data_IF_838624193882
#
_entry.id   IF_838624193882
#
_cell.length_a   1.000
_cell.length_b   1.000
_cell.length_c   1.000
_cell.angle_alpha   90.00
_cell.angle_beta   90.00
_cell.angle_gamma   90.00
#
_symmetry.space_group_name_H-M   'P 1'
#
loop_
_entity.id
_entity.type
_entity.pdbx_description
1 polymer ?
#
# COMPACT_ATOMS: atom_id res chain seq x y z
N UNK A 1 44.32 -46.43 98.06
CA UNK A 1 45.35 -47.22 98.57
C UNK A 1 46.03 -46.94 97.15
N UNK A 2 47.52 -47.45 97.61
CA UNK A 2 48.66 -47.67 96.79
C UNK A 2 48.32 -48.74 95.48
N UNK A 3 49.03 -48.69 94.26
CA UNK A 3 50.04 -49.74 94.14
C UNK A 3 50.36 -48.55 92.09
N UNK A 4 51.74 -49.45 92.08
CA UNK A 4 52.80 -48.77 91.16
C UNK A 4 53.15 -49.33 90.17
N UNK A 5 53.43 -48.55 89.03
CA UNK A 5 54.62 -49.46 87.76
C UNK A 5 54.34 -50.73 87.31
N UNK A 6 54.32 -50.56 86.12
CA UNK A 6 55.52 -50.70 85.37
C UNK A 6 55.25 -50.56 83.78
N UNK A 7 55.88 -50.26 83.12
CA UNK A 7 57.39 -49.54 82.45
C UNK A 7 57.94 -49.52 80.81
N UNK A 8 58.08 -49.17 80.18
CA UNK A 8 58.86 -48.79 79.32
C UNK A 8 58.63 -49.28 77.63
N UNK A 9 59.11 -48.77 76.19
CA UNK A 9 59.78 -47.41 75.68
C UNK A 9 59.75 -47.70 74.69
N UNK A 10 59.73 -46.34 73.82
CA UNK A 10 60.83 -46.99 72.87
C UNK A 10 60.59 -44.64 72.05
N UNK A 11 61.60 -44.33 72.44
CA UNK A 11 61.85 -43.25 71.65
C UNK A 11 62.15 -42.39 70.39
N UNK A 12 60.94 -41.78 69.63
CA UNK A 12 61.92 -41.17 68.79
C UNK A 12 61.61 -39.54 68.46
N UNK A 13 62.54 -38.86 67.99
CA UNK A 13 62.34 -37.35 68.54
C UNK A 13 61.51 -36.42 68.18
N UNK A 14 61.37 -35.60 68.91
CA UNK A 14 60.89 -34.03 69.09
C UNK A 14 61.21 -33.12 67.09
N UNK A 15 60.00 -32.58 66.68
CA UNK A 15 60.36 -31.96 66.70
C UNK A 15 59.10 -30.63 66.11
N UNK A 16 58.76 -30.18 66.62
CA UNK A 16 57.67 -28.87 66.55
C UNK A 16 57.97 -28.16 65.48
N UNK A 17 57.12 -27.66 64.36
CA UNK A 17 56.33 -26.53 63.74
C UNK A 17 55.15 -25.88 64.56
N UNK A 18 55.15 -25.18 64.85
CA UNK A 18 54.08 -23.72 64.70
C UNK A 18 52.57 -24.28 63.60
N UNK A 19 51.40 -23.69 64.43
CA UNK A 19 50.28 -23.80 64.03
C UNK A 19 50.46 -23.07 62.17
N UNK A 20 49.66 -23.45 61.80
CA UNK A 20 48.24 -23.17 60.80
C UNK A 20 47.11 -24.08 60.31
N UNK A 21 45.64 -23.63 60.89
CA UNK A 21 44.58 -24.34 60.72
C UNK A 21 44.80 -23.74 58.95
N UNK A 22 44.47 -24.99 58.27
CA UNK A 22 44.59 -24.58 56.75
C UNK A 22 43.23 -24.35 56.47
N UNK A 23 42.35 -23.60 56.35
CA UNK A 23 41.02 -22.84 56.22
C UNK A 23 40.80 -23.12 54.72
N UNK A 24 40.34 -24.23 54.36
CA UNK A 24 40.05 -24.63 52.89
C UNK A 24 39.18 -23.69 52.32
N UNK A 25 39.91 -22.43 51.77
CA UNK A 25 38.73 -21.44 51.05
C UNK A 25 38.40 -22.23 49.59
N UNK A 26 37.28 -22.76 49.64
CA UNK A 26 37.12 -23.13 48.21
C UNK A 26 36.59 -21.89 47.48
N UNK A 27 37.37 -21.45 46.52
CA UNK A 27 36.91 -20.59 45.83
C UNK A 27 35.93 -21.18 44.76
N UNK A 28 34.84 -21.11 44.61
CA UNK A 28 33.90 -20.79 43.59
C UNK A 28 34.17 -20.06 42.70
N UNK A 29 35.23 -20.47 41.54
CA UNK A 29 35.32 -19.43 40.75
C UNK A 29 34.18 -19.91 40.23
N UNK A 30 33.35 -18.52 40.07
CA UNK A 30 32.21 -18.48 39.29
C UNK A 30 32.70 -18.07 38.22
N UNK A 31 33.20 -18.70 37.16
CA UNK A 31 33.28 -18.49 35.73
C UNK A 31 31.82 -17.76 35.71
N UNK A 32 31.83 -16.37 35.37
CA UNK A 32 31.02 -15.52 34.78
C UNK A 32 31.35 -15.77 33.04
N UNK A 33 30.56 -16.78 33.07
CA UNK A 33 30.33 -17.00 31.35
C UNK A 33 30.20 -15.83 30.96
N UNK A 34 31.22 -15.31 30.05
CA UNK A 34 31.12 -13.77 29.55
C UNK A 34 29.99 -13.60 28.93
N UNK A 35 29.04 -12.32 29.11
CA UNK A 35 27.63 -12.09 28.56
C UNK A 35 27.98 -12.25 26.62
N UNK A 36 27.17 -13.41 26.30
CA UNK A 36 26.94 -13.07 25.05
C UNK A 36 26.76 -11.65 24.05
N UNK A 37 27.85 -11.41 23.48
CA UNK A 37 27.84 -10.13 22.55
C UNK A 37 26.74 -10.25 21.38
N UNK A 38 25.86 -9.22 20.71
CA UNK A 38 25.61 -9.10 19.73
C UNK A 38 25.51 -9.60 18.38
N UNK A 39 27.54 -8.83 18.00
CA UNK A 39 28.55 -9.29 17.25
C UNK A 39 28.72 -10.60 16.80
N UNK A 40 28.91 -11.54 18.22
CA UNK A 40 28.98 -12.94 17.96
C UNK A 40 28.07 -13.72 17.90
N UNK A 41 26.77 -13.66 18.40
CA UNK A 41 25.48 -13.61 17.75
C UNK A 41 25.04 -13.93 16.16
N UNK A 42 25.45 -12.74 15.74
CA UNK A 42 25.81 -12.49 14.53
C UNK A 42 26.33 -13.42 13.51
N UNK A 43 27.85 -12.94 13.94
CA UNK A 43 28.62 -14.83 13.48
C UNK A 43 28.46 -15.74 13.74
N UNK A 44 27.22 -16.58 14.48
CA UNK A 44 26.76 -17.88 14.47
C UNK A 44 25.97 -17.81 13.77
N UNK A 45 24.87 -16.83 13.45
CA UNK A 45 23.86 -16.48 11.93
C UNK A 45 24.18 -16.37 10.73
N UNK A 46 25.71 -15.73 10.51
CA UNK A 46 26.30 -15.89 9.12
C UNK A 46 26.80 -16.98 8.74
N UNK A 47 27.33 -17.92 10.23
CA UNK A 47 27.90 -19.58 9.78
C UNK A 47 26.55 -20.20 9.49
N UNK A 48 25.64 -20.15 9.46
CA UNK A 48 23.99 -20.28 9.51
C UNK A 48 23.60 -21.33 10.65
N UNK A 49 24.03 -21.29 11.57
CA UNK A 49 23.94 -21.43 13.08
C UNK A 49 22.49 -21.49 13.61
N UNK A 50 21.81 -20.44 13.00
CA UNK A 50 20.16 -20.04 13.40
C UNK A 50 19.82 -20.21 14.43
N UNK A 51 19.63 -21.68 14.69
CA UNK A 51 19.04 -22.02 16.11
C UNK A 51 19.60 -21.90 17.26
N UNK A 52 21.21 -21.64 16.92
CA UNK A 52 21.99 -21.40 18.68
C UNK A 52 22.09 -19.84 18.29
N UNK A 53 22.17 -19.57 17.25
CA UNK A 53 21.75 -17.94 17.34
C UNK A 53 20.42 -17.16 17.66
N UNK A 54 20.08 -17.79 17.62
CA UNK A 54 18.59 -17.50 18.23
C UNK A 54 18.27 -17.46 19.63
N UNK A 55 18.46 -18.75 19.77
CA UNK A 55 18.53 -18.98 21.26
C UNK A 55 19.77 -18.37 22.40
N UNK A 56 20.67 -17.77 21.77
CA UNK A 56 21.61 -16.89 22.45
C UNK A 56 21.12 -15.45 22.34
N UNK A 57 19.96 -15.37 21.18
CA UNK A 57 19.89 -13.98 21.15
C UNK A 57 18.36 -13.50 22.31
N UNK A 58 17.77 -14.39 21.99
CA UNK A 58 16.77 -14.40 23.09
C UNK A 58 17.29 -14.35 24.37
N UNK A 59 18.18 -14.97 25.08
CA UNK A 59 19.58 -14.75 26.13
C UNK A 59 19.45 -13.12 26.27
N UNK A 60 20.41 -13.05 25.22
CA UNK A 60 20.78 -11.57 25.43
C UNK A 60 19.52 -10.60 25.58
N UNK A 61 18.18 -10.64 25.02
CA UNK A 61 17.04 -10.05 25.12
C UNK A 61 16.30 -10.00 26.34
N UNK A 62 16.57 -10.61 27.09
CA UNK A 62 16.30 -10.60 28.49
C UNK A 62 16.66 -9.48 28.92
N UNK A 63 17.87 -9.32 28.94
CA UNK A 63 18.82 -7.98 29.22
C UNK A 63 18.75 -6.92 29.25
N UNK A 64 18.87 -7.46 27.69
CA UNK A 64 18.22 -5.88 26.62
C UNK A 64 17.26 -5.93 26.01
N UNK A 65 16.17 -6.40 26.37
CA UNK A 65 14.68 -6.03 26.11
C UNK A 65 14.32 -4.68 25.19
N UNK A 66 15.06 -3.81 25.12
CA UNK A 66 14.69 -2.37 24.25
C UNK A 66 15.71 -2.34 23.20
N UNK A 67 16.57 -3.41 23.12
CA UNK A 67 17.68 -3.06 21.92
C UNK A 67 17.11 -3.46 20.72
N UNK A 68 16.75 -2.63 20.13
CA UNK A 68 15.89 -2.48 18.37
C UNK A 68 16.72 -3.02 17.24
N UNK A 69 18.13 -3.09 17.80
CA UNK A 69 19.08 -4.00 16.36
C UNK A 69 18.88 -5.44 16.73
N UNK A 70 18.68 -5.88 18.52
CA UNK A 70 18.88 -7.16 18.07
C UNK A 70 17.09 -7.96 18.39
N UNK A 71 16.35 -6.74 18.49
CA UNK A 71 15.03 -7.45 18.05
C UNK A 71 14.61 -7.39 16.74
N UNK A 72 15.20 -6.69 15.98
CA UNK A 72 14.63 -6.51 14.42
C UNK A 72 15.82 -8.19 14.30
N UNK A 73 16.80 -8.17 14.54
CA UNK A 73 17.75 -9.16 13.85
C UNK A 73 16.89 -10.35 14.50
N UNK A 74 16.31 -10.74 15.57
CA UNK A 74 15.34 -11.95 15.63
C UNK A 74 14.42 -12.23 15.12
N UNK A 75 13.93 -11.21 14.38
CA UNK A 75 12.80 -11.27 13.54
C UNK A 75 13.16 -12.25 12.09
N UNK A 76 14.34 -11.24 11.67
CA UNK A 76 15.46 -11.37 10.32
C UNK A 76 15.58 -13.66 10.78
N UNK A 77 16.19 -14.03 11.63
CA UNK A 77 16.51 -15.16 11.81
C UNK A 77 15.25 -15.89 11.80
N UNK A 78 14.44 -15.77 12.83
CA UNK A 78 13.25 -16.41 12.50
C UNK A 78 12.53 -16.74 11.30
N UNK A 79 12.50 -15.31 10.13
CA UNK A 79 12.35 -15.82 8.88
C UNK A 79 13.16 -16.81 8.13
N UNK A 80 14.25 -16.46 8.46
CA UNK A 80 15.54 -17.76 7.87
C UNK A 80 15.43 -18.87 8.44
N UNK A 81 14.62 -19.59 9.46
CA UNK A 81 14.10 -20.72 9.79
C UNK A 81 13.16 -21.23 9.36
N UNK A 82 11.93 -20.07 8.66
CA UNK A 82 10.94 -20.23 8.05
C UNK A 82 10.09 -20.63 9.43
N UNK A 83 10.11 -20.16 10.36
CA UNK A 83 9.27 -19.63 11.21
C UNK A 83 8.52 -18.45 11.37
N UNK A 84 7.55 -18.39 9.98
CA UNK A 84 6.74 -16.96 9.39
C UNK A 84 6.27 -15.84 10.60
N UNK A 85 5.03 -16.78 10.98
CA UNK A 85 4.45 -16.58 11.97
C UNK A 85 5.39 -15.69 13.25
N UNK A 86 6.21 -16.51 13.64
CA UNK A 86 6.32 -15.87 15.05
C UNK A 86 7.53 -14.38 14.39
N UNK A 87 7.91 -14.67 13.16
CA UNK A 87 8.99 -13.34 12.76
C UNK A 87 7.49 -12.11 12.33
N UNK A 88 6.81 -12.48 11.94
CA UNK A 88 5.37 -11.58 12.04
C UNK A 88 5.26 -10.55 12.77
N UNK A 89 5.00 -11.75 14.19
CA UNK A 89 4.81 -11.42 15.36
C UNK A 89 5.72 -10.71 16.08
N UNK A 90 7.34 -10.80 15.59
CA UNK A 90 8.01 -10.22 16.14
C UNK A 90 8.46 -9.01 15.22
N UNK A 91 8.07 -8.73 14.76
CA UNK A 91 7.83 -6.79 13.73
C UNK A 91 7.02 -6.76 14.09
N UNK A 92 5.99 -7.01 14.01
CA UNK A 92 5.01 -6.15 14.32
C UNK A 92 4.91 -5.45 15.71
N UNK A 93 5.61 -6.07 16.85
CA UNK A 93 5.96 -5.99 17.85
C UNK A 93 6.51 -5.18 17.94
N UNK A 94 7.71 -5.26 17.09
CA UNK A 94 8.86 -3.92 17.12
C UNK A 94 8.09 -2.73 17.04
N UNK A 95 7.36 -2.65 15.44
CA UNK A 95 6.59 -1.57 14.51
C UNK A 95 5.91 -0.69 15.53
N UNK A 96 5.02 -1.57 16.48
CA UNK A 96 4.55 -1.20 17.48
C UNK A 96 5.00 -0.14 18.92
N UNK A 97 6.11 -1.01 19.00
CA UNK A 97 6.82 -0.31 20.39
C UNK A 97 8.02 0.84 19.46
N UNK A 98 8.43 0.91 17.97
CA UNK A 98 9.42 2.08 17.51
C UNK A 98 8.26 2.25 16.22
N UNK A 99 6.87 2.92 16.95
CA UNK A 99 6.24 3.57 15.27
C UNK A 99 6.94 4.37 14.31
N UNK A 100 8.25 4.77 14.26
CA UNK A 100 9.71 5.76 13.86
C UNK A 100 10.36 5.38 12.99
N UNK A 101 9.98 3.73 13.31
CA UNK A 101 11.05 2.56 12.07
C UNK A 101 10.54 2.34 11.07
N UNK A 102 11.14 2.56 9.79
CA UNK A 102 10.57 1.60 8.70
C UNK A 102 11.13 0.53 8.67
N UNK A 103 12.24 -0.02 9.03
CA UNK A 103 12.81 -1.39 8.67
C UNK A 103 11.91 -2.56 9.10
N UNK A 104 11.01 -2.69 10.51
CA UNK A 104 10.35 -3.83 10.60
C UNK A 104 9.23 -3.79 9.58
N UNK A 105 8.54 -2.80 9.20
CA UNK A 105 7.80 -2.29 8.21
C UNK A 105 7.93 -3.02 6.97
N UNK A 106 9.27 -3.13 6.32
CA UNK A 106 9.75 -3.37 5.21
C UNK A 106 9.73 -4.96 5.70
N UNK A 107 10.01 -5.24 6.56
CA UNK A 107 10.20 -6.80 6.95
C UNK A 107 9.30 -7.46 6.93
N UNK A 108 8.06 -7.01 7.38
CA UNK A 108 6.16 -7.57 7.45
C UNK A 108 6.20 -7.19 6.01
N UNK A 109 6.34 -6.61 5.41
CA UNK A 109 5.58 -6.62 3.80
C UNK A 109 6.36 -7.49 2.91
N UNK A 110 7.29 -7.78 2.86
CA UNK A 110 8.37 -9.26 2.32
C UNK A 110 7.36 -10.55 2.64
N UNK A 111 7.20 -10.68 4.28
CA UNK A 111 6.33 -11.71 4.97
C UNK A 111 4.78 -11.79 4.16
N UNK A 112 4.26 -10.64 4.33
CA UNK A 112 2.77 -10.40 3.59
C UNK A 112 2.73 -10.98 2.33
N UNK A 113 4.00 -10.74 1.62
CA UNK A 113 3.84 -10.87 -0.02
C UNK A 113 4.36 -12.32 -0.34
N UNK A 114 5.33 -12.82 0.67
CA UNK A 114 5.66 -14.46 0.56
C UNK A 114 4.24 -15.47 0.94
N UNK A 115 3.31 -15.03 2.01
CA UNK A 115 1.88 -15.34 1.77
C UNK A 115 0.61 -14.87 1.01
N UNK A 116 1.28 -14.59 0.32
CA UNK A 116 0.44 -13.70 -0.82
C UNK A 116 -1.00 -12.43 -0.08
N UNK A 117 -0.33 -12.06 0.57
CA UNK A 117 -1.46 -11.15 1.40
C UNK A 117 -0.78 -9.75 0.75
N UNK A 118 -0.64 -9.66 -0.90
CA UNK A 118 -0.33 -8.23 -1.02
C UNK A 118 -1.16 -6.97 -0.69
N UNK A 119 -2.05 -6.65 -0.08
CA UNK A 119 -2.57 -6.39 -0.04
C UNK A 119 -2.61 -5.23 1.32
N UNK A 120 -1.78 -6.34 2.34
CA UNK A 120 -1.25 -5.45 3.52
C UNK A 120 0.22 -5.42 3.21
N UNK A 121 0.44 -6.15 2.54
CA UNK A 121 1.98 -5.97 2.07
C UNK A 121 2.31 -4.22 1.56
N UNK A 122 1.02 -3.94 0.77
CA UNK A 122 1.47 -2.59 0.20
C UNK A 122 1.23 -1.47 1.23
N UNK A 123 0.08 -1.85 2.22
CA UNK A 123 0.14 -0.84 3.14
C UNK A 123 1.04 -0.34 4.01
N UNK A 124 1.66 -1.44 4.55
CA UNK A 124 2.99 -1.78 5.47
C UNK A 124 4.19 -0.97 5.02
N UNK A 125 4.16 -1.09 3.34
CA UNK A 125 5.09 -0.53 2.48
C UNK A 125 5.23 0.95 2.17
N UNK A 126 4.07 1.64 2.25
CA UNK A 126 3.26 2.94 2.41
C UNK A 126 3.84 3.43 3.35
N UNK A 127 3.68 2.86 4.52
CA UNK A 127 3.98 3.28 5.97
C UNK A 127 5.25 3.63 6.14
N UNK A 128 5.91 2.57 5.73
CA UNK A 128 8.10 2.69 5.69
C UNK A 128 8.48 3.53 4.76
N UNK A 129 7.16 3.95 3.43
CA UNK A 129 8.07 5.07 2.73
C UNK A 129 7.46 6.26 3.55
N UNK A 130 6.76 6.77 4.08
CA UNK A 130 5.89 7.89 4.68
C UNK A 130 6.85 8.25 5.56
N UNK A 131 7.63 6.98 6.39
CA UNK A 131 8.90 6.96 7.61
C UNK A 131 9.77 7.61 6.81
N UNK A 132 10.40 6.95 5.69
CA UNK A 132 11.63 7.47 4.95
C UNK A 132 11.26 6.90 3.86
N UNK A 133 11.14 8.62 3.37
CA UNK A 133 10.61 8.48 1.46
C UNK A 133 12.08 8.11 0.80
N UNK A 134 13.57 7.94 1.15
CA UNK A 134 14.39 7.69 0.56
C UNK A 134 14.61 6.03 0.90
N UNK A 135 13.98 5.26 1.11
CA UNK A 135 14.24 3.66 1.41
C UNK A 135 13.74 3.03 0.30
N UNK A 136 14.71 2.86 -0.73
CA UNK A 136 15.17 2.54 -1.87
C UNK A 136 14.41 1.03 -1.75
N UNK A 137 14.58 0.23 -0.64
CA UNK A 137 14.07 -1.12 -0.42
C UNK A 137 12.72 -1.49 -0.62
N UNK A 138 12.24 -0.20 -0.16
CA UNK A 138 10.91 0.02 0.47
C UNK A 138 9.96 0.15 -1.06
N UNK A 139 10.44 0.76 -1.60
CA UNK A 139 9.65 1.26 -2.79
C UNK A 139 10.44 0.39 -4.31
N UNK A 140 11.18 -0.61 -3.91
CA UNK A 140 11.56 -2.04 -4.82
C UNK A 140 10.57 -2.81 -4.82
N UNK A 141 10.43 -3.15 -3.10
CA UNK A 141 9.63 -4.43 -2.68
C UNK A 141 7.93 -3.60 -3.12
N UNK A 142 7.38 -2.79 -2.74
CA UNK A 142 6.35 -1.92 -3.35
C UNK A 142 6.15 -1.91 -4.95
N UNK A 143 6.91 -1.89 -5.85
CA UNK A 143 7.31 -2.26 -6.85
C UNK A 143 6.47 -3.45 -7.26
N UNK A 144 7.14 -4.83 -6.83
CA UNK A 144 6.80 -5.92 -6.86
C UNK A 144 5.60 -6.50 -6.45
N UNK A 145 5.29 -5.86 -5.65
CA UNK A 145 3.74 -5.86 -5.05
C UNK A 145 2.65 -5.44 -5.84
N UNK A 146 3.19 -4.44 -6.45
CA UNK A 146 2.37 -3.55 -7.85
C UNK A 146 1.81 -4.48 -8.88
N UNK A 147 3.42 -4.92 -9.08
CA UNK A 147 3.48 -5.93 -10.26
C UNK A 147 3.17 -7.10 -9.98
N UNK A 148 2.77 -7.91 -8.93
CA UNK A 148 2.16 -8.59 -8.56
C UNK A 148 0.49 -8.43 -8.33
N UNK A 149 -0.11 -7.52 -7.82
CA UNK A 149 -1.81 -6.71 -7.66
C UNK A 149 -2.24 -6.89 -9.21
N UNK A 150 -1.23 -6.06 -9.70
CA UNK A 150 -1.64 -5.82 -11.50
C UNK A 150 -1.41 -7.13 -12.22
N UNK A 151 -1.10 -8.31 -12.38
CA UNK A 151 -1.18 -9.33 -12.59
C UNK A 151 -2.39 -10.14 -12.31
N UNK A 152 -2.78 -10.06 -10.66
CA UNK A 152 -4.15 -10.70 -10.28
C UNK A 152 -5.61 -10.18 -11.07
N UNK A 153 -5.49 -8.83 -10.90
CA UNK A 153 -6.31 -8.05 -11.95
C UNK A 153 -6.72 -8.70 -13.77
N UNK A 154 -5.45 -8.89 -14.16
CA UNK A 154 -5.52 -9.42 -15.11
C UNK A 154 -5.52 -10.60 -15.35
N UNK A 155 -5.46 -11.66 -14.71
CA UNK A 155 -6.08 -12.91 -14.82
C UNK A 155 -7.21 -12.96 -14.23
N UNK A 156 -7.60 -12.14 -13.55
CA UNK A 156 -9.21 -12.09 -13.24
C UNK A 156 -10.27 -11.20 -13.95
N UNK A 157 -9.74 -10.63 -14.61
CA UNK A 157 -10.39 -10.09 -15.85
C UNK A 157 -10.25 -11.01 -17.42
N UNK A 158 -8.86 -11.40 -17.86
CA UNK A 158 -8.93 -12.47 -18.68
C UNK A 158 -10.58 -13.89 -18.28
N UNK A 159 -9.98 -14.66 -16.49
CA UNK A 159 -11.33 -15.08 -16.43
C UNK A 159 -12.27 -14.76 -16.35
N UNK A 160 -12.88 -13.54 -16.73
CA UNK A 160 -14.28 -13.37 -16.76
C UNK A 160 -14.81 -13.06 -17.91
N UNK A 161 -13.53 -12.94 -19.33
CA UNK A 161 -13.84 -13.12 -20.74
C UNK A 161 -12.11 -13.65 -21.03
N UNK A 162 -13.20 -14.68 -21.65
CA UNK A 162 -11.68 -15.59 -22.07
C UNK A 162 -11.63 -14.62 -23.80
N UNK A 163 -11.89 -13.74 -24.30
CA UNK A 163 -12.19 -13.11 -25.76
C UNK A 163 -11.27 -12.02 -25.42
N UNK A 164 -11.10 -11.63 -23.86
CA UNK A 164 -9.83 -10.56 -23.56
C UNK A 164 -8.26 -10.83 -23.40
N UNK A 165 -7.56 -11.05 -25.00
CA UNK A 165 -6.70 -11.52 -25.11
C UNK A 165 -5.60 -10.65 -24.34
N UNK A 166 -6.09 -9.17 -24.37
CA UNK A 166 -5.09 -7.95 -24.31
C UNK A 166 -4.78 -8.31 -22.69
N UNK A 167 -5.69 -8.47 -21.68
CA UNK A 167 -5.96 -8.84 -20.45
C UNK A 167 -4.70 -10.08 -19.82
N UNK A 168 -4.88 -10.91 -20.56
CA UNK A 168 -4.13 -12.39 -20.89
C UNK A 168 -2.58 -12.12 -21.43
N UNK A 169 -2.16 -11.40 -22.16
CA UNK A 169 -0.79 -10.96 -22.43
C UNK A 169 -0.11 -9.73 -21.54
N UNK A 170 -1.01 -9.11 -21.03
CA UNK A 170 -0.48 -8.15 -20.05
C UNK A 170 -0.05 -8.98 -18.73
N UNK A 171 -1.38 -9.97 -18.30
CA UNK A 171 -0.63 -10.67 -16.95
C UNK A 171 0.71 -12.15 -17.52
N UNK A 172 0.73 -12.52 -18.72
CA UNK A 172 1.80 -13.14 -19.49
C UNK A 172 3.49 -12.09 -19.10
N UNK A 173 2.95 -10.99 -19.46
CA UNK A 173 4.16 -10.26 -19.43
C UNK A 173 4.62 -10.06 -18.03
N UNK A 174 3.74 -9.52 -16.56
CA UNK A 174 4.16 -9.35 -15.73
C UNK A 174 4.55 -10.70 -14.85
N UNK A 175 3.80 -12.21 -15.19
CA UNK A 175 4.71 -12.81 -14.35
C UNK A 175 5.99 -12.65 -15.04
N UNK A 176 6.54 -12.70 -16.40
CA UNK A 176 7.86 -12.22 -16.75
C UNK A 176 8.74 -11.61 -16.18
N UNK A 177 8.07 -10.47 -15.60
CA UNK A 177 8.88 -9.44 -15.12
C UNK A 177 9.17 -10.32 -13.47
N UNK A 178 8.42 -10.40 -12.94
CA UNK A 178 8.26 -11.18 -11.38
C UNK A 178 8.99 -12.81 -11.73
N UNK A 179 9.40 -13.12 -12.80
CA UNK A 179 10.22 -14.15 -12.70
C UNK A 179 11.58 -14.27 -13.42
N UNK A 180 11.98 -13.04 -13.89
CA UNK A 180 13.03 -12.16 -14.32
C UNK A 180 13.65 -11.99 -12.49
N UNK A 181 12.71 -11.74 -12.06
CA UNK A 181 12.97 -11.17 -10.46
C UNK A 181 12.73 -12.21 -9.23
N UNK A 182 12.49 -13.31 -9.54
CA UNK A 182 12.21 -14.36 -8.69
C UNK A 182 13.63 -14.98 -8.55
N UNK A 183 14.39 -15.14 -9.64
CA UNK A 183 16.02 -15.99 -10.16
C UNK A 183 16.51 -14.39 -9.11
N UNK A 184 16.59 -12.91 -9.59
CA UNK A 184 17.36 -12.08 -8.64
C UNK A 184 16.84 -12.00 -6.90
N UNK A 185 15.62 -11.76 -6.96
CA UNK A 185 15.06 -11.82 -5.31
C UNK A 185 15.47 -13.11 -4.65
N UNK A 186 15.72 -14.48 -5.22
CA UNK A 186 15.77 -15.48 -4.26
C UNK A 186 17.68 -15.14 -4.40
N UNK A 187 18.10 -14.37 -5.03
CA UNK A 187 19.36 -14.28 -4.90
C UNK A 187 19.98 -12.95 -3.76
N UNK A 188 18.60 -12.09 -4.15
CA UNK A 188 19.07 -10.57 -3.26
C UNK A 188 18.22 -11.46 -1.96
N UNK A 189 17.25 -12.11 -1.82
CA UNK A 189 17.08 -12.58 -0.62
C UNK A 189 17.88 -13.42 0.40
N UNK A 190 19.41 -13.79 -0.48
CA UNK A 190 20.23 -14.75 0.25
C UNK A 190 21.44 -13.61 0.75
N UNK A 191 21.30 -12.37 -0.04
CA UNK A 191 21.94 -10.98 -0.06
C UNK A 191 21.50 -9.71 0.44
N UNK A 192 20.44 -9.79 1.08
CA UNK A 192 19.39 -8.55 1.83
C UNK A 192 19.80 -9.32 3.30
N UNK A 193 19.73 -10.66 3.74
CA UNK A 193 20.78 -11.15 5.04
C UNK A 193 21.91 -10.72 5.13
N UNK A 194 22.79 -9.95 4.18
CA UNK A 194 24.18 -9.15 4.46
C UNK A 194 24.19 -7.71 3.64
N UNK A 195 23.21 -7.23 4.28
CA UNK A 195 23.17 -5.70 4.35
C UNK A 195 23.79 -5.86 5.96
N UNK A 196 25.07 -5.08 6.05
CA UNK A 196 25.86 -5.41 7.02
C UNK A 196 25.38 -4.25 7.78
N UNK A 197 24.59 -4.93 9.24
CA UNK A 197 24.76 -4.22 10.31
C UNK A 197 25.17 -2.60 10.19
N UNK A 198 26.47 -2.62 9.77
CA UNK A 198 26.73 -0.99 9.67
C UNK A 198 26.12 0.44 9.07
N UNK A 199 25.54 -0.37 7.70
CA UNK A 199 24.68 0.37 7.02
C UNK A 199 23.14 0.58 7.53
N UNK A 200 22.56 0.07 8.86
CA UNK A 200 21.44 0.00 9.48
C UNK A 200 21.77 0.61 10.54
N UNK A 201 22.76 0.81 11.16
CA UNK A 201 23.48 1.77 12.25
C UNK A 201 23.46 2.99 11.88
N UNK A 202 24.09 3.41 10.61
CA UNK A 202 24.27 5.07 9.97
C UNK A 202 23.09 5.75 9.94
N UNK A 203 21.50 5.00 9.79
CA UNK A 203 20.65 5.37 9.55
C UNK A 203 19.84 5.87 11.18
N UNK A 204 19.87 5.30 11.94
CA UNK A 204 20.02 4.96 13.17
C UNK A 204 20.33 6.59 13.93
N UNK A 205 21.78 7.01 14.05
CA UNK A 205 22.45 7.46 14.13
C UNK A 205 22.36 9.09 14.28
N UNK A 206 21.47 9.54 13.06
CA UNK A 206 20.88 10.41 12.50
C UNK A 206 20.08 11.13 12.42
N UNK A 207 18.92 11.06 13.43
CA UNK A 207 17.98 10.81 14.24
C UNK A 207 18.18 11.55 15.74
N UNK A 208 18.41 13.29 15.69
CA UNK A 208 17.69 14.36 16.96
C UNK A 208 16.39 13.69 17.05
N UNK A 209 16.00 14.19 18.48
CA UNK A 209 14.55 14.21 18.87
C UNK A 209 14.02 15.28 18.73
N UNK A 210 13.04 15.94 18.09
CA UNK A 210 12.31 17.24 18.41
C UNK A 210 11.09 16.85 18.87
N UNK A 211 11.38 16.85 20.33
CA UNK A 211 10.18 17.14 21.29
C UNK A 211 8.91 17.98 20.94
N UNK A 212 8.40 17.66 20.18
CA UNK A 212 6.57 18.11 19.66
C UNK A 212 6.02 17.43 21.23
N UNK A 213 5.05 17.35 22.12
CA UNK A 213 4.40 16.97 22.81
C UNK A 213 3.05 16.20 22.10
N UNK A 214 3.02 14.78 22.67
CA UNK A 214 1.92 14.19 22.33
C UNK A 214 0.80 14.41 22.33
N UNK A 215 0.29 15.51 22.99
CA UNK A 215 -1.06 16.59 23.15
C UNK A 215 -0.90 17.58 22.34
N UNK A 216 0.01 18.64 21.53
CA UNK A 216 0.45 18.66 20.37
C UNK A 216 0.11 18.78 19.51
N UNK A 217 0.67 16.97 19.14
CA UNK A 217 0.90 16.20 17.86
C UNK A 217 -0.94 15.80 17.51
N UNK A 218 -1.46 15.25 18.81
CA UNK A 218 -2.71 14.37 18.84
C UNK A 218 -3.56 15.90 18.51
N UNK A 219 -3.89 17.16 18.82
CA UNK A 219 -4.51 18.05 18.58
C UNK A 219 -4.27 18.92 17.18
N UNK A 220 -3.14 18.51 16.75
CA UNK A 220 -3.19 19.24 15.38
C UNK A 220 -3.33 17.87 14.52
N UNK A 221 -3.24 16.41 14.59
CA UNK A 221 -3.84 15.80 14.33
C UNK A 221 -5.41 15.36 14.11
N UNK A 222 -6.08 16.08 15.08
CA UNK A 222 -7.24 15.82 15.69
C UNK A 222 -7.90 16.92 14.60
N UNK A 223 -7.34 18.04 14.41
CA UNK A 223 -7.59 19.44 13.81
C UNK A 223 -7.80 19.30 12.02
N UNK A 224 -6.32 18.09 11.67
CA UNK A 224 -6.40 17.87 10.30
C UNK A 224 -7.43 16.59 10.01
N UNK A 225 -7.26 15.72 10.89
CA UNK A 225 -8.34 14.41 10.48
C UNK A 225 -9.66 14.28 9.83
N UNK A 226 -10.23 15.21 10.27
CA UNK A 226 -11.91 15.51 9.76
C UNK A 226 -12.17 16.67 8.71
N UNK A 227 -11.06 17.22 7.87
CA UNK A 227 -11.86 18.16 6.72
C UNK A 227 -11.63 17.47 5.92
N UNK A 228 -12.15 16.69 4.81
CA UNK A 228 -11.61 16.32 3.74
C UNK A 228 -12.30 17.32 2.75
N UNK A 229 -11.73 17.43 1.26
CA UNK A 229 -11.92 18.24 0.07
C UNK A 229 -12.19 17.29 -1.16
N UNK A 230 -13.10 17.92 -1.97
CA UNK A 230 -13.30 17.51 -3.05
C UNK A 230 -12.60 18.90 -4.02
N UNK A 231 -12.00 18.21 -5.10
CA UNK A 231 -11.54 19.11 -6.38
C UNK A 231 -12.34 18.81 -7.33
N UNK A 232 -13.28 19.65 -7.87
CA UNK A 232 -14.43 19.46 -9.14
C UNK A 232 -14.18 20.21 -10.12
N UNK A 233 -14.69 19.37 -11.13
CA UNK A 233 -14.65 20.40 -13.01
C UNK A 233 -13.32 19.63 -13.69
N UNK A 234 -12.97 18.68 -12.78
CA UNK A 234 -11.64 18.17 -13.89
C UNK A 234 -12.40 16.88 -14.54
N UNK A 235 -12.27 17.45 -16.48
CA UNK A 235 -12.40 16.62 -17.34
C UNK A 235 -11.55 15.92 -18.20
N UNK A 236 -11.01 15.53 -17.32
CA UNK A 236 -9.46 14.36 -17.69
C UNK A 236 -8.69 14.06 -16.96
N UNK A 237 -7.66 12.15 -17.12
CA UNK A 237 -7.48 11.97 -16.32
C UNK A 237 -6.03 12.37 -15.95
N UNK A 238 -5.31 12.91 -17.10
CA UNK A 238 -3.69 14.00 -16.55
C UNK A 238 -4.02 15.17 -15.72
N UNK A 239 -5.08 15.97 -15.93
CA UNK A 239 -5.00 16.89 -15.24
C UNK A 239 -5.77 16.41 -13.56
N UNK A 240 -6.61 15.51 -13.60
CA UNK A 240 -6.58 15.03 -12.28
C UNK A 240 -5.50 14.09 -11.51
N UNK A 241 -4.89 13.89 -12.17
CA UNK A 241 -3.36 13.48 -11.76
C UNK A 241 -2.10 14.44 -11.27
N UNK A 242 -2.32 15.52 -12.14
CA UNK A 242 -1.95 16.46 -11.81
C UNK A 242 -2.17 17.58 -10.52
N UNK A 243 -3.48 17.54 -10.29
CA UNK A 243 -4.02 17.96 -9.01
C UNK A 243 -3.92 17.24 -8.05
N UNK A 244 -3.73 15.69 -8.09
CA UNK A 244 -2.95 14.70 -7.05
C UNK A 244 -1.89 14.90 -6.37
N UNK A 245 -1.14 14.61 -7.96
CA UNK A 245 0.32 15.27 -7.65
C UNK A 245 0.95 16.31 -7.01
N UNK A 246 0.07 18.14 -7.41
CA UNK A 246 0.39 18.98 -6.76
C UNK A 246 0.09 18.85 -4.79
N UNK A 247 -1.23 18.19 -4.67
CA UNK A 247 -0.82 17.87 -2.90
C UNK A 247 -0.33 16.54 -2.86
N UNK A 248 0.12 15.68 -3.50
CA UNK A 248 1.26 14.61 -2.55
C UNK A 248 2.77 15.44 -2.67
N UNK A 249 3.36 16.56 -3.48
CA UNK A 249 4.33 16.41 -3.35
C UNK A 249 4.39 17.73 -2.13
N UNK A 250 3.05 18.34 -1.68
CA UNK A 250 3.17 18.80 -0.42
C UNK A 250 2.83 18.15 1.33
N UNK A 251 2.77 16.77 0.51
CA UNK A 251 2.61 15.62 1.46
C UNK A 251 1.19 15.65 2.22
N UNK A 252 -0.03 15.85 1.11
CA UNK A 252 -1.41 15.86 1.41
C UNK A 252 -1.80 14.88 0.71
N UNK A 253 -2.35 13.64 1.59
CA UNK A 253 -3.17 12.99 0.99
C UNK A 253 -4.10 12.91 0.11
N UNK A 254 -4.16 12.74 -1.32
CA UNK A 254 -5.22 13.12 -2.45
C UNK A 254 -5.33 11.58 -3.09
N UNK A 255 -6.48 11.48 -3.82
CA UNK A 255 -6.84 10.28 -4.19
C UNK A 255 -7.73 10.82 -5.42
N UNK A 256 -7.05 10.35 -6.57
CA UNK A 256 -7.65 10.38 -8.09
C UNK A 256 -9.20 9.57 -7.79
N UNK A 257 -10.39 10.07 -8.10
CA UNK A 257 -11.83 9.32 -8.28
C UNK A 257 -12.37 9.50 -9.25
N UNK A 258 -12.67 8.51 -10.23
CA UNK A 258 -13.58 8.35 -11.24
C UNK A 258 -15.01 7.99 -11.35
N UNK A 259 -15.72 8.29 -11.64
CA UNK A 259 -17.49 8.21 -12.13
C UNK A 259 -17.20 8.14 -13.50
N UNK A 260 -17.57 7.08 -14.13
CA UNK A 260 -18.96 7.31 -14.85
C UNK A 260 -20.14 7.91 -14.81
N UNK A 261 -19.89 8.97 -15.82
CA UNK A 261 -21.26 10.17 -15.63
C UNK A 261 -22.02 9.88 -16.57
N UNK A 262 -23.59 9.37 -17.00
CA UNK A 262 -24.33 9.21 -17.72
C UNK A 262 -24.64 10.46 -18.19
N UNK A 263 -24.27 11.07 -19.09
CA UNK A 263 -24.55 12.12 -19.35
C UNK A 263 -25.29 12.66 -20.71
N UNK A 264 -26.45 12.65 -21.10
CA UNK A 264 -27.19 13.06 -22.20
C UNK A 264 -26.72 13.96 -23.15
N UNK A 265 -25.60 13.43 -24.11
CA UNK A 265 -25.24 14.49 -24.88
C UNK A 265 -26.17 14.94 -25.76
N UNK A 266 -26.78 14.63 -26.13
CA UNK A 266 -28.23 14.47 -26.79
C UNK A 266 -29.05 14.07 -26.72
N UNK A 267 -30.37 14.94 -27.72
CA UNK A 267 -31.68 13.84 -27.93
C UNK A 267 -31.84 13.80 -29.11
N UNK A 268 -32.01 12.16 -29.53
CA UNK A 268 -32.17 11.84 -30.62
C UNK A 268 -33.95 12.19 -30.97
N UNK A 269 -34.46 12.67 -32.09
CA UNK A 269 -35.65 12.77 -32.43
C UNK A 269 -36.18 12.08 -33.81
N UNK A 270 -36.86 11.55 -33.71
CA UNK A 270 -37.11 10.42 -34.62
C UNK A 270 -38.64 10.06 -35.04
N UNK A 271 -38.86 9.27 -35.84
CA UNK A 271 -40.28 8.54 -36.28
C UNK A 271 -39.94 7.23 -36.04
N UNK A 272 -40.43 6.82 -35.11
CA UNK A 272 -39.62 5.07 -34.69
C UNK A 272 -39.92 4.06 -36.07
N UNK A 273 -39.39 3.00 -36.39
CA UNK A 273 -39.30 2.15 -37.07
C UNK A 273 -40.87 1.75 -38.02
N UNK A 274 -40.72 2.37 -39.77
CA UNK A 274 -41.67 1.76 -40.02
C UNK A 274 -41.33 0.24 -41.02
N UNK A 275 -42.52 -0.41 -41.10
CA UNK A 275 -42.50 -1.51 -41.49
C UNK A 275 -41.37 -2.04 -42.56
N UNK A 276 -41.18 -1.49 -43.45
CA UNK A 276 -40.07 -1.63 -44.37
C UNK A 276 -39.83 -0.42 -44.88
N UNK A 277 -38.44 -0.14 -45.74
CA UNK A 277 -37.83 0.64 -46.24
C UNK A 277 -38.58 1.42 -47.44
N UNK A 278 -39.68 0.85 -48.28
CA UNK A 278 -40.28 1.69 -48.93
C UNK A 278 -41.77 2.34 -48.14
N UNK A 279 -42.39 1.89 -46.99
CA UNK A 279 -43.26 2.57 -45.74
C UNK A 279 -42.38 3.86 -45.30
N UNK A 280 -40.97 3.63 -45.07
CA UNK A 280 -40.35 4.78 -44.74
C UNK A 280 -39.89 6.16 -45.56
N UNK A 281 -39.76 5.15 -47.19
CA UNK A 281 -39.56 6.37 -48.47
C UNK A 281 -40.74 7.68 -48.03
N UNK A 282 -41.79 6.69 -48.55
CA UNK A 282 -43.14 7.11 -48.46
C UNK A 282 -43.61 8.16 -47.03
N UNK A 283 -43.27 7.93 -45.66
CA UNK A 283 -43.64 8.58 -45.00
C UNK A 283 -42.36 10.18 -45.22
N UNK A 284 -41.46 10.04 -45.24
CA UNK A 284 -40.30 10.80 -45.82
C UNK A 284 -40.75 12.25 -46.95
N UNK A 285 -41.07 11.15 -48.02
CA UNK A 285 -41.62 12.48 -48.76
C UNK A 285 -42.73 12.94 -48.47
N UNK A 286 -43.80 12.62 -47.95
CA UNK A 286 -45.00 13.38 -47.23
C UNK A 286 -44.31 14.21 -46.46
N UNK A 287 -43.22 13.73 -44.93
CA UNK A 287 -42.91 14.75 -44.31
C UNK A 287 -42.12 16.22 -44.80
N UNK A 288 -41.42 16.02 -46.15
CA UNK A 288 -40.60 16.77 -47.38
C UNK A 288 -42.31 17.80 -47.92
N UNK A 289 -43.21 17.17 -48.26
CA UNK A 289 -44.00 18.36 -49.38
C UNK A 289 -45.01 18.55 -47.87
N UNK A 290 -44.72 18.79 -46.76
CA UNK A 290 -45.18 19.39 -45.61
C UNK A 290 -43.81 20.31 -45.10
N UNK A 291 -43.14 20.80 -45.98
CA UNK A 291 -41.74 21.60 -45.43
C UNK A 291 -41.04 21.10 -44.93
N UNK A 292 -40.56 20.02 -44.37
CA UNK A 292 -39.68 19.44 -44.19
C UNK A 292 -38.20 18.85 -44.71
N UNK A 293 -37.36 19.79 -44.54
CA UNK A 293 -36.02 19.57 -45.43
C UNK A 293 -34.82 18.67 -44.84
N UNK A 294 -34.92 18.84 -43.33
CA UNK A 294 -33.95 18.72 -42.38
C UNK A 294 -33.98 17.06 -41.63
N UNK A 295 -34.56 15.64 -43.11
CA UNK A 295 -35.06 14.93 -42.13
C UNK A 295 -34.55 13.95 -43.33
N UNK A 296 -34.00 12.64 -42.39
CA UNK A 296 -33.46 11.13 -43.29
C UNK A 296 -33.64 10.14 -42.89
N UNK A 297 -33.80 9.40 -43.67
CA UNK A 297 -34.16 8.07 -43.29
C UNK A 297 -32.88 7.08 -42.56
N UNK A 298 -33.37 6.56 -41.53
CA UNK A 298 -32.17 5.54 -41.10
C UNK A 298 -32.22 4.04 -41.35
N UNK A 299 -31.03 3.91 -41.77
CA UNK A 299 -30.56 2.92 -42.99
C UNK A 299 -30.54 1.69 -42.09
N UNK A 300 -29.62 1.72 -41.12
CA UNK A 300 -29.47 0.63 -39.78
C UNK A 300 -29.50 0.56 -38.22
N UNK A 301 -29.20 -0.27 -37.56
CA UNK A 301 -29.43 -0.33 -36.25
C UNK A 301 -30.64 -0.47 -35.72
N UNK A 302 -30.94 -0.39 -34.51
CA UNK A 302 -32.30 -0.67 -33.83
C UNK A 302 -33.48 0.01 -34.39
N UNK A 303 -33.08 1.91 -35.17
CA UNK A 303 -33.95 2.66 -35.57
C UNK A 303 -33.92 2.19 -37.02
N UNK A 304 -33.53 1.05 -37.65
CA UNK A 304 -33.54 0.77 -38.97
C UNK A 304 -35.29 1.29 -39.68
N UNK A 305 -35.15 1.79 -41.02
CA UNK A 305 -36.72 2.21 -41.66
C UNK A 305 -37.58 3.29 -40.94
N UNK A 306 -36.62 3.55 -39.26
CA UNK A 306 -37.56 4.91 -38.72
C UNK A 306 -36.90 6.71 -39.82
N UNK A 307 -37.24 7.55 -39.44
CA UNK A 307 -36.71 8.95 -39.67
C UNK A 307 -36.04 9.42 -38.55
N UNK A 308 -34.90 9.95 -38.68
CA UNK A 308 -34.11 11.24 -38.06
C UNK A 308 -34.59 12.44 -38.49
N UNK A 309 -35.04 12.96 -37.25
CA UNK A 309 -36.31 14.56 -37.09
C UNK A 309 -35.12 15.59 -36.55
N UNK A 310 -33.67 15.16 -36.14
CA UNK A 310 -32.82 16.17 -35.32
C UNK A 310 -32.22 15.45 -34.36
N UNK A 311 -30.62 16.33 -33.83
CA UNK A 311 -30.36 16.04 -32.55
C UNK A 311 -30.01 17.01 -32.12
N UNK A 312 -30.64 17.34 -30.69
CA UNK A 312 -30.35 18.49 -30.31
C UNK A 312 -29.94 18.34 -29.00
N UNK A 313 -29.27 19.03 -28.33
CA UNK A 313 -28.32 19.43 -27.11
C UNK A 313 -29.72 19.31 -25.77
N UNK A 314 -30.35 20.55 -25.80
CA UNK A 314 -31.13 20.26 -25.04
C UNK A 314 -32.42 19.71 -25.17
N UNK A 315 -32.91 19.46 -24.13
CA UNK A 315 -34.29 18.93 -24.07
C UNK A 315 -35.58 20.13 -24.59
N UNK A 316 -35.80 21.48 -24.31
CA UNK A 316 -36.58 21.80 -25.01
C UNK A 316 -36.51 22.43 -26.05
N UNK A 317 -35.35 21.83 -26.70
CA UNK A 317 -35.79 22.10 -28.10
C UNK A 317 -35.90 21.13 -29.08
N UNK A 318 -35.84 19.71 -28.38
CA UNK A 318 -36.03 18.57 -28.70
C UNK A 318 -37.52 18.34 -28.64
N UNK A 319 -38.38 18.85 -27.31
CA UNK A 319 -39.71 18.72 -27.19
C UNK A 319 -40.61 20.02 -28.41
N UNK A 320 -39.83 21.14 -28.46
CA UNK A 320 -40.39 22.23 -29.60
C UNK A 320 -40.54 21.55 -31.12
N UNK A 321 -39.26 20.38 -31.18
CA UNK A 321 -39.26 20.02 -32.09
C UNK A 321 -40.46 18.91 -32.85
N UNK A 322 -40.39 17.96 -32.11
CA UNK A 322 -41.13 17.00 -31.32
C UNK A 322 -42.96 17.50 -31.77
N UNK A 323 -43.17 18.75 -30.53
CA UNK A 323 -44.37 19.26 -31.08
C UNK A 323 -44.83 19.68 -32.50
N UNK A 324 -43.77 20.33 -33.47
CA UNK A 324 -43.77 20.86 -34.23
C UNK A 324 -44.35 19.80 -35.72
N UNK A 325 -43.65 18.64 -35.72
CA UNK A 325 -43.99 17.75 -36.03
C UNK A 325 -45.55 17.14 -35.70
N UNK A 326 -45.67 16.49 -34.17
CA UNK A 326 -46.90 16.43 -34.18
C UNK A 326 -47.87 17.15 -34.06
N UNK A 327 -48.20 18.34 -34.77
CA UNK A 327 -49.04 19.39 -34.99
C UNK A 327 -49.22 19.10 -36.55
N UNK A 328 -48.54 18.41 -37.37
CA UNK A 328 -48.94 18.00 -38.53
C UNK A 328 -48.98 16.57 -38.95
N UNK A 329 -49.56 15.93 -37.57
CA UNK A 329 -49.79 14.09 -37.42
C UNK A 329 -48.64 13.15 -37.52
N UNK A 330 -47.57 13.31 -37.51
CA UNK A 330 -46.41 12.48 -37.56
C UNK A 330 -46.09 11.91 -36.25
N UNK A 331 -45.92 10.93 -36.27
CA UNK A 331 -45.57 10.17 -34.48
C UNK A 331 -44.28 9.97 -34.26
N UNK A 332 -43.87 11.06 -33.81
CA UNK A 332 -42.77 11.61 -33.17
C UNK A 332 -42.34 11.55 -32.00
N UNK A 333 -41.23 10.89 -31.63
CA UNK A 333 -40.66 10.78 -30.07
C UNK A 333 -38.85 11.08 -30.25
N UNK A 334 -38.62 10.94 -29.24
CA UNK A 334 -37.30 11.45 -28.80
C UNK A 334 -36.99 10.53 -27.56
N UNK A 335 -35.09 10.47 -27.43
CA UNK A 335 -34.69 9.76 -26.53
C UNK A 335 -33.52 10.49 -26.25
N UNK A 336 -32.96 10.55 -25.15
CA UNK A 336 -31.52 10.91 -25.10
C UNK A 336 -30.78 9.59 -25.34
N UNK A 337 -29.70 10.31 -25.89
CA UNK A 337 -28.75 9.64 -26.64
C UNK A 337 -27.23 9.68 -25.51
N UNK A 338 -27.36 8.91 -24.35
CA UNK A 338 -25.97 9.14 -23.46
C UNK A 338 -25.24 8.79 -23.82
N UNK A 339 -23.73 9.41 -23.52
CA UNK A 339 -22.63 9.52 -23.79
C UNK A 339 -21.75 8.86 -22.16
N UNK A 340 -21.16 7.57 -22.05
CA UNK A 340 -20.38 7.56 -21.03
C UNK A 340 -19.32 8.57 -20.90
N UNK A 341 -18.97 9.88 -20.02
CA UNK A 341 -18.53 10.79 -19.67
C UNK A 341 -17.47 10.08 -18.63
N UNK A 342 -16.34 10.25 -18.29
CA UNK A 342 -15.68 9.69 -16.94
C UNK A 342 -15.42 11.12 -16.80
N UNK A 343 -15.81 11.27 -15.53
CA UNK A 343 -15.34 12.57 -14.88
C UNK A 343 -14.22 12.37 -13.75
N UNK A 344 -13.58 13.70 -13.53
CA UNK A 344 -12.54 12.49 -12.70
C UNK A 344 -12.80 13.99 -11.39
N UNK A 345 -12.64 13.43 -10.10
CA UNK A 345 -12.22 14.56 -8.76
C UNK A 345 -11.27 13.88 -8.20
N UNK A 346 -10.98 14.78 -7.00
CA UNK A 346 -10.16 14.16 -6.63
C UNK A 346 -10.11 14.40 -4.98
N UNK A 347 -10.07 13.97 -4.02
CA UNK A 347 -10.92 13.19 -2.84
C UNK A 347 -9.30 13.90 -1.83
N UNK A 348 -9.18 15.17 -1.40
CA UNK A 348 -7.99 15.45 -0.32
C UNK A 348 -8.48 15.11 0.88
N UNK A 349 -7.68 14.00 1.49
CA UNK A 349 -7.94 13.55 2.73
C UNK A 349 -7.38 14.21 3.76
N UNK A 350 -7.51 15.84 4.04
CA UNK A 350 -6.66 16.31 5.07
C UNK A 350 -7.39 17.70 4.88
N UNK A 351 -7.50 18.51 6.63
CA UNK A 351 -7.71 19.89 7.00
C UNK A 351 -6.48 20.76 6.25
N UNK A 352 -6.90 20.77 5.14
CA UNK A 352 -6.11 21.75 4.70
C UNK A 352 -5.84 23.00 5.12
N UNK A 353 -4.77 23.33 5.17
CA UNK A 353 -4.69 24.85 6.02
C UNK A 353 -5.12 25.98 4.96
N UNK A 354 -5.49 27.31 5.26
CA UNK A 354 -5.86 28.27 4.63
C UNK A 354 -4.87 28.50 3.68
N UNK A 355 -3.58 29.07 4.12
CA UNK A 355 -2.42 28.88 3.09
C UNK A 355 -2.53 28.03 1.80
N UNK A 356 -2.55 26.74 2.34
CA UNK A 356 -2.69 25.73 1.27
C UNK A 356 -3.56 25.72 0.74
N UNK A 357 -4.44 26.57 0.85
CA UNK A 357 -6.25 26.36 0.22
C UNK A 357 -5.69 27.68 -0.54
N UNK A 358 -5.48 28.32 -0.34
CA UNK A 358 -4.90 30.06 -1.30
C UNK A 358 -3.56 29.41 -2.42
N UNK A 359 -2.73 29.01 -1.88
CA UNK A 359 -1.83 27.96 -2.87
C UNK A 359 -2.43 27.40 -3.85
N UNK A 360 -3.34 26.08 -3.54
CA UNK A 360 -4.26 25.77 -4.60
C UNK A 360 -5.18 26.72 -5.68
N UNK A 361 -5.57 27.21 -5.18
CA UNK A 361 -6.53 28.34 -5.82
C UNK A 361 -5.52 29.32 -6.59
N UNK A 362 -4.74 29.51 -6.62
CA UNK A 362 -3.21 30.06 -7.41
C UNK A 362 -2.89 29.15 -8.36
N UNK A 363 -2.41 27.91 -8.09
CA UNK A 363 -1.83 27.21 -9.16
C UNK A 363 -3.09 26.37 -10.08
N UNK A 364 -4.51 26.93 -9.63
CA UNK A 364 -5.49 25.95 -10.08
C UNK A 364 -6.67 26.40 -10.00
N UNK A 365 -6.75 28.08 -10.70
CA UNK A 365 -7.68 28.81 -10.63
C UNK A 365 -9.02 28.34 -11.60
N UNK A 366 -8.86 27.28 -12.20
CA UNK A 366 -10.44 26.70 -12.92
C UNK A 366 -10.75 25.10 -11.74
N UNK A 367 -10.05 25.17 -10.88
CA UNK A 367 -10.40 23.94 -10.52
C UNK A 367 -11.12 24.43 -8.82
N UNK A 368 -12.46 24.30 -8.86
CA UNK A 368 -13.07 24.63 -7.24
C UNK A 368 -12.58 23.77 -6.11
N UNK A 369 -11.74 24.13 -5.52
CA UNK A 369 -11.68 23.37 -3.89
C UNK A 369 -13.29 23.43 -2.94
N UNK A 370 -13.82 22.64 -2.88
CA UNK A 370 -14.65 22.43 -1.85
C UNK A 370 -14.75 21.32 -0.91
N UNK A 371 -15.16 21.98 0.60
CA UNK A 371 -15.39 20.72 1.47
C UNK A 371 -16.24 19.57 1.32
N UNK A 372 -16.06 18.81 1.35
CA UNK A 372 -16.22 17.33 1.08
C UNK A 372 -16.57 16.23 3.08
N UNK A 373 -17.35 15.25 2.88
CA UNK A 373 -16.90 14.38 3.85
C UNK A 373 -15.50 13.79 3.28
N UNK A 374 -15.28 13.19 4.18
CA UNK A 374 -14.37 12.32 4.09
C UNK A 374 -14.93 10.81 3.73
N UNK A 375 -14.53 10.08 2.53
CA UNK A 375 -15.41 8.78 2.34
C UNK A 375 -13.97 7.76 1.76
#
# INVERSE_FOLDING_TARGET
MRCRIQAFSTQSRLRRPRSLAALIIVCFISTSAAAVTLPEIRALAADQHYAEALKQLDAYLVENGDDVEARLFRGVILTRQGNIDEAIDAFDELAKARPELPEPLNNLAVLYAAQGRYEDSRKVLLRAIELEPRYDTAHENLGDVYAKLANIAYERAYTLDQKNTAARDKASWMTRVLDTEHAQAAKTAREVGASSPDTETKALEQIEPRATSEAEIAAIHKQIAETCYAVNGIESYPAARSVVSWFSDRGVAAAEQTRAVEESIFYEVYVPPLENREAAGEELRRMREDGFVDIMRINSGELQNGISVGAYRELANAERRVKTFRAKGYAVEFRPRDRSRRTYWVAVNAGTSRELRNEFTSAFPAYPLSESTCR
#
